data_IF_776704113034
#
_entry.id   IF_776704113034
#
_cell.length_a   1.000
_cell.length_b   1.000
_cell.length_c   1.000
_cell.angle_alpha   90.00
_cell.angle_beta   90.00
_cell.angle_gamma   90.00
#
_symmetry.space_group_name_H-M   'P 1'
#
loop_
_entity.id
_entity.type
_entity.pdbx_description
1 polymer ?
#
# COMPACT_ATOMS: atom_id res chain seq x y z
N UNK A 1 47.90 35.03 6.17
CA UNK A 1 49.26 34.68 5.31
C UNK A 1 49.19 32.69 4.65
N UNK A 2 48.31 32.94 3.49
CA UNK A 2 48.88 33.71 2.63
C UNK A 2 47.59 33.88 1.43
N UNK A 3 46.69 35.13 1.38
CA UNK A 3 46.12 34.82 0.13
C UNK A 3 47.19 34.53 -0.75
N UNK A 4 46.55 33.85 -2.14
CA UNK A 4 46.66 34.68 -3.80
C UNK A 4 45.79 34.08 -4.55
N UNK A 5 44.91 34.39 -5.43
CA UNK A 5 43.73 33.97 -6.44
C UNK A 5 44.05 34.26 -8.01
N UNK A 6 44.44 33.06 -8.45
CA UNK A 6 44.64 33.72 -10.19
C UNK A 6 43.53 33.06 -10.92
N UNK A 7 42.38 33.08 -11.40
CA UNK A 7 42.97 34.34 -12.63
C UNK A 7 42.73 33.17 -14.00
N UNK A 8 41.75 32.82 -14.63
CA UNK A 8 41.85 32.67 -16.31
C UNK A 8 39.83 33.11 -16.62
N UNK A 9 40.66 34.53 -16.41
CA UNK A 9 39.32 35.57 -17.72
C UNK A 9 40.09 35.48 -19.44
N UNK A 10 39.15 34.95 -20.42
CA UNK A 10 40.22 34.38 -21.96
C UNK A 10 38.63 33.97 -22.47
N UNK A 11 37.71 34.88 -22.56
CA UNK A 11 36.71 34.73 -23.42
C UNK A 11 37.09 34.43 -24.66
N UNK A 12 35.43 34.00 -25.81
CA UNK A 12 35.66 34.22 -27.08
C UNK A 12 34.36 33.14 -27.28
N UNK A 13 32.93 34.21 -27.20
CA UNK A 13 32.42 34.25 -28.32
C UNK A 13 32.10 33.38 -29.11
N UNK A 14 30.63 33.14 -29.08
CA UNK A 14 30.12 32.56 -30.81
C UNK A 14 28.71 33.23 -30.18
N UNK A 15 28.14 33.99 -30.60
CA UNK A 15 26.80 34.85 -30.92
C UNK A 15 25.64 33.98 -31.99
N UNK A 16 24.62 33.56 -31.32
CA UNK A 16 23.78 33.67 -32.63
C UNK A 16 23.10 33.15 -33.71
N UNK A 17 22.21 32.01 -33.86
CA UNK A 17 21.46 32.30 -35.35
C UNK A 17 20.39 31.21 -35.11
N UNK A 18 19.78 31.46 -34.63
CA UNK A 18 17.95 31.25 -35.21
C UNK A 18 17.61 30.49 -35.73
N UNK A 19 16.54 29.72 -35.13
CA UNK A 19 15.09 29.53 -36.54
C UNK A 19 15.17 27.89 -36.86
N UNK A 20 14.24 27.37 -36.16
CA UNK A 20 13.53 26.21 -36.63
C UNK A 20 12.67 26.15 -36.00
N UNK A 21 11.22 26.80 -36.57
CA UNK A 21 9.70 26.63 -36.34
C UNK A 21 9.72 24.80 -36.99
N UNK A 22 9.36 24.18 -36.64
CA UNK A 22 8.53 22.89 -37.21
C UNK A 22 7.05 22.71 -36.46
N UNK A 23 6.59 23.42 -36.96
CA UNK A 23 4.28 22.51 -36.69
C UNK A 23 4.50 21.86 -37.07
N UNK A 24 4.52 20.55 -36.11
CA UNK A 24 3.66 19.32 -36.42
C UNK A 24 2.41 19.31 -36.08
N UNK A 25 1.78 19.52 -36.80
CA UNK A 25 0.11 19.35 -36.88
C UNK A 25 -0.04 18.50 -36.42
N UNK A 26 -0.39 17.95 -35.23
CA UNK A 26 -0.87 15.99 -34.34
C UNK A 26 -2.41 15.83 -34.68
N UNK A 27 -2.57 15.31 -36.11
CA UNK A 27 -3.95 14.65 -36.58
C UNK A 27 -4.35 13.73 -35.35
N UNK A 28 -4.91 14.51 -34.24
CA UNK A 28 -5.76 13.56 -33.12
C UNK A 28 -6.93 12.99 -33.74
N UNK A 29 -6.96 12.29 -34.74
CA UNK A 29 -8.17 11.67 -34.83
C UNK A 29 -8.26 10.15 -34.89
N UNK A 30 -7.36 9.43 -34.98
CA UNK A 30 -7.43 7.80 -34.81
C UNK A 30 -7.07 7.32 -32.62
N UNK A 31 -7.08 8.13 -31.81
CA UNK A 31 -7.79 7.13 -30.77
C UNK A 31 -9.03 6.36 -30.65
N UNK A 32 -8.86 5.20 -31.34
CA UNK A 32 -9.63 4.12 -31.05
C UNK A 32 -9.85 3.97 -29.48
N UNK A 33 -10.56 4.37 -28.87
CA UNK A 33 -11.13 4.04 -27.40
C UNK A 33 -11.21 2.34 -27.43
N UNK A 34 -10.06 1.61 -26.91
CA UNK A 34 -10.09 0.45 -26.32
C UNK A 34 -10.66 0.41 -24.91
N UNK A 35 -11.77 0.00 -24.75
CA UNK A 35 -12.52 0.19 -23.33
C UNK A 35 -11.83 -1.20 -22.24
N UNK A 36 -10.52 -0.83 -21.94
CA UNK A 36 -9.94 -1.92 -20.86
C UNK A 36 -10.77 -1.53 -19.90
N UNK A 37 -11.99 -2.66 -20.26
CA UNK A 37 -12.58 -3.48 -18.61
C UNK A 37 -11.41 -4.04 -17.77
N UNK A 38 -11.11 -3.13 -16.92
CA UNK A 38 -10.71 -3.81 -15.69
C UNK A 38 -10.54 -5.24 -15.45
N UNK A 39 -9.77 -6.22 -15.84
CA UNK A 39 -9.03 -7.21 -15.53
C UNK A 39 -9.01 -7.18 -13.98
N UNK A 40 -8.77 -6.53 -13.50
CA UNK A 40 -8.32 -6.46 -12.19
C UNK A 40 -9.65 -6.82 -10.63
N UNK A 41 -10.96 -7.27 -11.22
CA UNK A 41 -11.83 -6.88 -10.06
C UNK A 41 -11.62 -8.75 -10.34
N UNK A 42 -10.79 -10.12 -9.87
CA UNK A 42 -11.41 -11.39 -9.37
C UNK A 42 -10.14 -11.13 -8.39
N UNK A 43 -10.19 -10.89 -7.81
CA UNK A 43 -9.74 -11.27 -6.28
C UNK A 43 -10.48 -10.87 -5.23
N UNK A 44 -11.66 -10.57 -5.05
CA UNK A 44 -12.61 -10.59 -3.47
C UNK A 44 -13.44 -11.32 -3.58
N UNK A 45 -12.69 -12.75 -3.17
CA UNK A 45 -13.41 -13.83 -2.20
C UNK A 45 -13.35 -13.92 -0.78
N UNK A 46 -14.46 -13.06 -0.60
CA UNK A 46 -14.87 -12.99 0.90
C UNK A 46 -15.02 -14.39 1.32
N UNK A 47 -13.76 -15.00 1.94
CA UNK A 47 -14.38 -16.31 2.71
C UNK A 47 -13.88 -16.01 4.36
N UNK A 48 -14.88 -15.93 5.10
CA UNK A 48 -15.22 -15.32 6.34
C UNK A 48 -14.96 -16.84 6.94
N UNK A 49 -14.17 -17.54 7.37
CA UNK A 49 -13.69 -18.49 8.65
C UNK A 49 -14.26 -18.35 10.15
N UNK A 50 -15.05 -19.17 10.47
CA UNK A 50 -15.39 -18.93 11.92
C UNK A 50 -14.17 -19.36 12.85
N UNK A 51 -14.40 -18.28 13.95
CA UNK A 51 -13.17 -18.23 14.88
C UNK A 51 -13.36 -19.52 15.80
N UNK A 52 -12.56 -20.11 15.99
CA UNK A 52 -12.90 -21.10 17.39
C UNK A 52 -12.26 -21.08 18.31
N UNK A 53 -12.39 -20.50 19.33
CA UNK A 53 -11.92 -20.12 20.61
C UNK A 53 -11.81 -21.40 21.17
N UNK A 54 -9.96 -21.02 21.77
CA UNK A 54 -9.15 -21.65 22.17
C UNK A 54 -8.99 -21.08 23.80
N UNK A 55 -9.15 -21.98 24.94
CA UNK A 55 -8.77 -21.28 26.04
C UNK A 55 -7.21 -20.58 26.76
N UNK A 56 -7.40 -19.46 27.20
CA UNK A 56 -5.90 -18.33 27.60
C UNK A 56 -5.11 -19.64 28.96
N UNK A 57 -4.36 -19.99 28.41
CA UNK A 57 -3.39 -20.73 30.00
C UNK A 57 -2.57 -19.63 30.76
N UNK A 58 -3.34 -19.40 31.88
CA UNK A 58 -2.65 -19.22 32.80
C UNK A 58 -1.04 -19.41 33.21
N UNK A 59 -0.13 -18.10 33.28
CA UNK A 59 1.25 -18.13 33.56
C UNK A 59 1.27 -18.71 35.10
N UNK A 60 1.90 -19.45 35.23
CA UNK A 60 2.10 -20.02 36.54
C UNK A 60 3.69 -20.09 37.03
N UNK A 61 4.12 -19.45 38.18
CA UNK A 61 5.32 -18.81 38.18
C UNK A 61 6.19 -20.22 38.65
N UNK A 62 7.25 -20.32 38.26
CA UNK A 62 8.72 -21.18 38.59
C UNK A 62 8.55 -20.93 40.16
N UNK A 63 8.97 -21.97 40.63
CA UNK A 63 10.01 -22.25 41.98
C UNK A 63 11.20 -23.16 41.94
N UNK A 64 11.87 -22.56 42.08
CA UNK A 64 13.29 -23.12 42.01
C UNK A 64 13.54 -24.51 43.27
N UNK A 65 13.48 -25.79 43.14
CA UNK A 65 14.20 -26.07 44.34
C UNK A 65 15.09 -27.55 43.46
N UNK A 66 16.44 -26.62 44.21
CA UNK A 66 17.61 -28.07 43.46
C UNK A 66 17.76 -29.29 44.11
N UNK A 67 17.32 -30.37 43.97
CA UNK A 67 17.91 -31.90 44.53
C UNK A 67 18.52 -32.53 43.51
N UNK A 68 19.75 -32.60 43.76
CA UNK A 68 21.03 -33.43 43.31
C UNK A 68 20.66 -34.87 43.45
N UNK A 69 20.27 -35.63 42.42
CA UNK A 69 20.74 -37.48 42.84
C UNK A 69 20.74 -38.00 41.13
N UNK A 70 22.09 -38.64 41.04
CA UNK A 70 22.26 -39.48 40.34
C UNK A 70 21.34 -40.50 40.08
N UNK A 71 20.94 -40.97 38.97
CA UNK A 71 20.28 -42.33 38.45
C UNK A 71 20.09 -42.58 37.37
N UNK A 72 20.86 -43.79 36.44
CA UNK A 72 20.28 -44.40 35.64
C UNK A 72 19.89 -44.16 34.05
N UNK A 73 20.61 -44.30 33.46
CA UNK A 73 20.07 -44.23 31.78
C UNK A 73 19.02 -45.13 31.01
N UNK A 74 18.95 -46.17 31.84
CA UNK A 74 17.92 -46.99 31.27
C UNK A 74 16.11 -47.28 31.52
N UNK A 75 16.16 -46.19 32.08
CA UNK A 75 14.66 -46.17 32.26
C UNK A 75 13.96 -45.40 31.54
N UNK A 76 14.48 -43.90 30.60
CA UNK A 76 14.18 -43.09 29.76
C UNK A 76 13.81 -43.82 28.50
N UNK A 77 14.52 -44.95 28.03
CA UNK A 77 14.28 -45.13 26.97
C UNK A 77 13.27 -45.96 26.34
N UNK A 78 12.68 -46.62 27.87
CA UNK A 78 11.44 -47.57 27.63
C UNK A 78 10.41 -46.81 27.68
N UNK A 79 9.96 -45.68 28.73
CA UNK A 79 9.56 -44.90 28.14
C UNK A 79 9.30 -43.95 26.74
N UNK A 80 10.26 -43.68 26.27
CA UNK A 80 10.15 -43.25 24.45
C UNK A 80 9.54 -44.33 24.13
N UNK A 81 10.18 -45.73 24.29
CA UNK A 81 9.51 -46.48 23.38
C UNK A 81 8.07 -46.70 23.87
N UNK A 82 7.97 -46.70 24.61
CA UNK A 82 6.35 -47.20 25.06
C UNK A 82 5.19 -45.70 24.13
N UNK A 83 5.85 -44.05 24.13
CA UNK A 83 5.69 -43.66 23.91
C UNK A 83 5.18 -43.10 22.30
N UNK A 84 6.19 -44.19 21.61
CA UNK A 84 6.36 -44.09 20.28
C UNK A 84 5.62 -45.33 20.00
N UNK A 85 5.12 -46.45 20.58
CA UNK A 85 4.36 -47.22 20.47
C UNK A 85 3.03 -46.67 20.09
N UNK A 86 2.42 -45.87 21.61
CA UNK A 86 1.07 -45.28 21.45
C UNK A 86 0.79 -44.02 20.41
N UNK A 87 1.75 -43.64 19.61
CA UNK A 87 1.92 -42.87 18.50
C UNK A 87 2.08 -43.68 17.09
N UNK A 88 2.58 -44.82 16.83
CA UNK A 88 2.07 -45.67 15.61
C UNK A 88 0.87 -46.54 15.93
N UNK A 89 0.28 -46.65 17.19
CA UNK A 89 -0.97 -47.07 17.43
C UNK A 89 -2.33 -45.66 16.92
N UNK A 90 -1.77 -44.61 17.29
CA UNK A 90 -2.69 -43.69 16.67
C UNK A 90 -3.17 -43.61 15.29
N UNK A 91 -1.48 -43.68 14.79
CA UNK A 91 -1.21 -42.89 12.97
C UNK A 91 -1.97 -44.05 12.44
N UNK A 92 -2.06 -45.41 12.93
CA UNK A 92 -2.45 -46.65 12.33
C UNK A 92 -4.07 -46.50 12.45
N UNK A 93 -4.47 -46.08 13.49
CA UNK A 93 -6.26 -45.86 13.50
C UNK A 93 -6.59 -44.81 12.60
N UNK A 94 -5.61 -43.56 12.48
CA UNK A 94 -6.09 -42.52 11.72
C UNK A 94 -5.86 -43.22 10.19
N UNK A 95 -5.34 -44.19 9.63
CA UNK A 95 -4.93 -45.08 8.41
C UNK A 95 -6.13 -45.57 8.46
N UNK A 96 -6.77 -46.16 9.10
CA UNK A 96 -7.94 -47.23 9.17
C UNK A 96 -9.13 -46.27 9.02
N UNK A 97 -9.01 -44.50 9.37
CA UNK A 97 -10.14 -44.72 9.61
C UNK A 97 -10.36 -43.71 7.73
N UNK A 98 -8.61 -42.93 7.52
CA UNK A 98 -8.77 -42.84 6.16
C UNK A 98 -8.77 -43.79 5.09
N UNK A 99 -8.86 -44.81 4.87
CA UNK A 99 -9.15 -45.96 3.94
C UNK A 99 -10.14 -46.39 3.89
N UNK A 100 -11.13 -46.46 5.46
CA UNK A 100 -12.90 -46.60 5.83
C UNK A 100 -13.31 -45.44 4.62
N UNK A 101 -13.06 -43.94 4.78
CA UNK A 101 -13.13 -42.79 4.20
C UNK A 101 -13.13 -42.90 2.74
N UNK A 102 -12.04 -43.38 2.29
CA UNK A 102 -11.80 -43.75 1.04
C UNK A 102 -13.01 -45.01 0.15
N UNK A 103 -12.95 -45.57 1.09
CA UNK A 103 -13.66 -47.05 0.66
C UNK A 103 -14.85 -46.65 0.81
N UNK A 104 -15.32 -45.77 1.39
CA UNK A 104 -17.28 -45.52 1.45
C UNK A 104 -16.96 -44.36 0.53
N UNK A 105 -16.35 -43.01 -0.04
CA UNK A 105 -15.93 -42.01 -0.89
C UNK A 105 -15.45 -43.03 -2.19
N UNK A 106 -15.41 -43.82 -3.33
CA UNK A 106 -14.68 -44.19 -3.76
C UNK A 106 -14.38 -42.92 -4.78
N UNK A 107 -13.62 -42.17 -4.95
CA UNK A 107 -13.13 -41.29 -6.54
C UNK A 107 -13.89 -41.71 -7.78
N UNK A 108 -14.95 -40.92 -8.01
CA UNK A 108 -15.75 -41.63 -9.33
C UNK A 108 -13.98 -41.11 -10.31
N UNK A 109 -13.30 -42.37 -11.12
CA UNK A 109 -12.91 -42.24 -11.84
C UNK A 109 -13.84 -41.57 -13.14
N UNK A 110 -13.61 -40.46 -13.45
CA UNK A 110 -14.05 -39.74 -14.47
C UNK A 110 -13.68 -39.83 -15.91
N UNK A 111 -13.56 -41.37 -15.98
CA UNK A 111 -13.47 -42.09 -17.49
C UNK A 111 -14.34 -41.87 -18.40
N UNK A 112 -16.13 -41.75 -18.12
CA UNK A 112 -17.12 -41.75 -18.98
C UNK A 112 -17.99 -40.75 -18.39
N UNK A 113 -18.20 -39.40 -19.14
CA UNK A 113 -18.83 -38.45 -19.51
C UNK A 113 -18.36 -37.13 -19.98
N UNK A 114 -18.58 -36.70 -21.08
CA UNK A 114 -18.44 -35.67 -21.50
C UNK A 114 -17.13 -34.74 -21.01
N UNK A 115 -16.62 -34.09 -22.30
CA UNK A 115 -16.30 -32.63 -22.47
C UNK A 115 -17.36 -31.78 -22.05
N UNK A 116 -17.95 -31.45 -20.92
CA UNK A 116 -18.79 -30.64 -20.60
C UNK A 116 -18.60 -29.34 -21.24
N UNK A 117 -18.54 -28.89 -22.61
CA UNK A 117 -19.31 -27.66 -22.42
C UNK A 117 -18.37 -26.14 -22.27
N UNK A 118 -16.88 -26.18 -21.23
CA UNK A 118 -16.28 -25.24 -21.72
C UNK A 118 -16.43 -24.56 -22.76
N UNK A 119 -16.61 -23.48 -22.02
CA UNK A 119 -16.93 -22.16 -23.55
C UNK A 119 -15.38 -21.86 -23.77
N UNK A 120 -15.00 -22.33 -25.18
CA UNK A 120 -13.62 -22.31 -25.69
C UNK A 120 -13.37 -20.59 -25.78
N UNK A 121 -11.87 -20.55 -24.79
CA UNK A 121 -11.68 -19.45 -24.92
C UNK A 121 -11.36 -18.69 -26.51
N UNK A 122 -11.94 -17.23 -26.76
CA UNK A 122 -11.29 -16.80 -28.66
C UNK A 122 -10.37 -17.25 -28.83
N UNK A 123 -9.73 -17.48 -28.21
CA UNK A 123 -7.82 -17.80 -28.50
C UNK A 123 -8.02 -19.77 -29.32
N UNK A 124 -9.03 -20.28 -28.44
CA UNK A 124 -9.10 -21.77 -28.82
C UNK A 124 -9.46 -22.18 -29.96
N UNK A 125 -10.52 -21.03 -30.23
CA UNK A 125 -11.80 -21.50 -31.47
C UNK A 125 -10.86 -20.28 -32.88
N UNK A 126 -10.25 -19.76 -32.24
CA UNK A 126 -9.04 -19.29 -33.33
C UNK A 126 -7.68 -20.53 -33.71
N UNK A 127 -7.83 -21.18 -32.79
CA UNK A 127 -6.91 -22.31 -32.95
C UNK A 127 -7.22 -23.43 -34.19
N UNK A 128 -8.47 -23.84 -33.61
CA UNK A 128 -9.92 -24.97 -33.55
C UNK A 128 -9.77 -24.35 -35.57
N UNK A 129 -10.41 -23.08 -35.71
CA UNK A 129 -10.83 -22.75 -37.41
C UNK A 129 -9.26 -22.88 -38.56
N UNK A 130 -8.08 -22.43 -37.37
CA UNK A 130 -7.29 -22.64 -38.19
C UNK A 130 -6.94 -24.21 -39.04
N UNK A 131 -6.65 -24.79 -37.47
CA UNK A 131 -6.67 -26.54 -37.82
C UNK A 131 -7.20 -26.98 -39.11
N UNK A 132 -8.85 -26.48 -38.85
CA UNK A 132 -9.62 -26.82 -40.26
C UNK A 132 -9.64 -26.05 -41.59
N UNK A 133 -8.66 -25.31 -41.41
CA UNK A 133 -8.33 -24.51 -42.60
C UNK A 133 -7.27 -25.16 -43.52
N UNK A 134 -6.35 -25.84 -42.29
CA UNK A 134 -4.81 -26.95 -42.56
C UNK A 134 -5.79 -27.65 -43.52
N UNK A 135 -6.51 -28.60 -42.69
CA UNK A 135 -7.51 -29.73 -43.18
C UNK A 135 -7.92 -29.85 -44.03
N UNK A 136 -8.45 -28.79 -44.52
CA UNK A 136 -9.23 -28.84 -45.27
C UNK A 136 -8.64 -28.28 -47.13
N UNK A 137 -7.03 -27.71 -46.73
CA UNK A 137 -6.26 -27.67 -47.88
C UNK A 137 -5.48 -28.78 -48.72
N UNK A 138 -6.25 -28.44 -49.85
CA UNK A 138 -5.92 -29.59 -50.95
C UNK A 138 -5.56 -28.83 -52.13
N UNK A 139 -5.57 -27.53 -52.54
CA UNK A 139 -5.23 -27.11 -53.35
C UNK A 139 -4.29 -25.69 -53.21
N UNK A 140 -3.23 -25.68 -54.19
CA UNK A 140 -2.25 -24.38 -54.29
C UNK A 140 -2.62 -23.37 -52.96
N UNK A 141 -3.96 -22.59 -53.87
CA UNK A 141 -4.29 -21.27 -53.42
C UNK A 141 -5.17 -21.48 -52.15
N UNK A 142 -5.75 -22.77 -51.39
CA UNK A 142 -5.44 -22.89 -50.09
C UNK A 142 -4.45 -22.88 -49.42
N UNK A 143 -3.47 -23.64 -49.78
CA UNK A 143 -1.75 -23.57 -48.89
C UNK A 143 -1.83 -22.23 -48.80
N UNK A 144 -1.31 -21.45 -50.14
CA UNK A 144 -0.97 -20.36 -49.92
C UNK A 144 -1.98 -19.54 -49.05
N UNK A 145 -2.69 -19.36 -48.45
CA UNK A 145 -3.56 -18.66 -47.48
C UNK A 145 -3.85 -19.25 -46.55
N UNK A 146 -2.89 -20.32 -46.40
CA UNK A 146 -2.52 -20.69 -44.74
C UNK A 146 -1.45 -19.79 -44.38
N UNK A 147 -0.55 -19.99 -45.33
CA UNK A 147 0.59 -19.34 -44.95
C UNK A 147 0.43 -17.94 -44.72
N UNK A 148 -0.35 -17.16 -45.66
CA UNK A 148 -0.79 -16.11 -45.53
C UNK A 148 -0.89 -16.20 -43.92
N UNK A 149 -1.96 -16.73 -43.83
CA UNK A 149 -2.44 -16.50 -41.64
C UNK A 149 -1.67 -16.91 -40.81
N UNK A 150 -0.44 -17.88 -41.18
CA UNK A 150 0.64 -17.80 -40.27
C UNK A 150 1.71 -16.69 -39.89
N UNK A 151 1.84 -16.70 -41.23
CA UNK A 151 2.78 -15.14 -41.69
C UNK A 151 2.39 -14.11 -41.19
N UNK A 152 0.95 -13.73 -40.83
CA UNK A 152 -0.01 -12.79 -39.70
C UNK A 152 0.26 -13.53 -38.18
N UNK A 153 0.07 -14.30 -38.24
CA UNK A 153 0.11 -14.77 -36.54
C UNK A 153 1.78 -14.60 -36.15
N UNK A 154 2.84 -14.70 -37.16
CA UNK A 154 4.13 -14.34 -36.64
C UNK A 154 4.74 -12.99 -36.56
N UNK A 155 3.75 -12.57 -37.34
CA UNK A 155 4.73 -10.80 -37.29
C UNK A 155 3.40 -10.12 -36.40
N UNK A 156 2.22 -10.66 -35.74
CA UNK A 156 2.02 -10.60 -34.44
C UNK A 156 2.56 -10.69 -33.06
N UNK A 157 3.24 -12.16 -33.14
CA UNK A 157 4.12 -12.63 -32.48
C UNK A 157 5.94 -11.28 -32.20
N UNK A 158 6.30 -11.32 -33.18
CA UNK A 158 7.34 -10.75 -33.12
C UNK A 158 6.95 -8.83 -32.87
N UNK A 159 5.99 -8.89 -33.26
CA UNK A 159 5.50 -7.03 -32.95
C UNK A 159 5.26 -7.23 -31.79
N UNK A 160 4.38 -8.06 -30.98
CA UNK A 160 4.30 -8.34 -29.58
C UNK A 160 5.71 -8.47 -29.02
N UNK A 161 6.81 -8.96 -28.89
CA UNK A 161 7.84 -9.67 -28.97
C UNK A 161 8.45 -8.39 -28.81
N UNK A 162 8.58 -7.57 -29.44
CA UNK A 162 9.52 -6.12 -30.22
C UNK A 162 8.57 -4.85 -28.98
N UNK A 163 7.80 -4.62 -28.83
CA UNK A 163 6.75 -3.93 -27.71
C UNK A 163 7.32 -4.26 -26.21
N UNK A 164 7.22 -5.68 -26.22
CA UNK A 164 7.77 -6.22 -25.06
C UNK A 164 9.54 -5.60 -24.33
N UNK A 165 10.31 -6.00 -25.85
CA UNK A 165 11.57 -5.66 -25.23
C UNK A 165 11.68 -3.84 -25.52
N UNK A 166 11.24 -3.62 -26.36
CA UNK A 166 10.93 -1.58 -26.17
C UNK A 166 10.57 -1.24 -24.86
N UNK A 167 9.30 -1.47 -24.72
CA UNK A 167 9.11 -1.71 -23.47
C UNK A 167 9.84 -1.98 -21.88
N UNK A 168 10.65 -3.09 -22.21
CA UNK A 168 11.56 -2.88 -21.38
C UNK A 168 12.94 -1.70 -21.30
N UNK A 169 13.46 -1.20 -22.48
CA UNK A 169 14.69 -0.81 -22.69
C UNK A 169 14.20 1.10 -22.94
N UNK A 170 12.62 1.42 -22.57
CA UNK A 170 12.01 2.47 -22.75
C UNK A 170 11.92 3.07 -21.50
N UNK A 171 11.54 2.03 -20.45
CA UNK A 171 11.23 2.04 -18.73
C UNK A 171 12.16 1.48 -17.94
N UNK A 172 13.35 1.36 -18.18
CA UNK A 172 14.52 0.93 -17.46
C UNK A 172 15.11 1.83 -17.18
N UNK A 173 14.26 2.76 -16.03
CA UNK A 173 14.37 3.25 -14.70
C UNK A 173 15.74 2.33 -14.35
N UNK A 174 16.77 3.39 -14.53
CA UNK A 174 18.39 2.67 -13.66
C UNK A 174 17.99 2.70 -12.18
N UNK A 175 19.11 1.48 -12.07
CA UNK A 175 18.65 0.77 -10.33
C UNK A 175 18.83 1.74 -9.91
N UNK A 176 19.55 2.46 -9.86
CA UNK A 176 19.99 4.04 -9.10
C UNK A 176 18.93 5.48 -9.71
N UNK A 177 17.88 5.26 -10.21
CA UNK A 177 17.21 6.39 -10.59
C UNK A 177 15.91 6.22 -9.31
N UNK A 178 15.92 7.40 -8.72
CA UNK A 178 15.69 7.64 -6.72
C UNK A 178 16.53 6.98 -5.95
N UNK A 179 17.90 6.46 -6.43
CA UNK A 179 18.47 5.99 -5.03
C UNK A 179 18.97 7.80 -4.75
N UNK A 180 18.88 7.66 -3.23
CA UNK A 180 19.40 8.74 -2.82
C UNK A 180 21.20 8.60 -2.39
N UNK A 181 21.88 9.56 -2.88
CA UNK A 181 23.31 9.84 -2.55
C UNK A 181 23.96 9.52 -1.43
N UNK A 182 23.39 9.20 -0.60
CA UNK A 182 23.56 8.00 0.96
C UNK A 182 23.45 6.61 0.79
N UNK A 183 24.13 6.15 0.51
CA UNK A 183 23.80 4.10 0.31
C UNK A 183 23.18 3.79 1.55
N UNK A 184 22.79 4.53 3.00
CA UNK A 184 22.06 4.17 4.22
C UNK A 184 20.51 3.73 3.62
N UNK A 185 19.94 2.63 3.24
CA UNK A 185 18.60 2.40 3.11
C UNK A 185 18.23 1.85 4.40
N UNK A 186 17.24 2.59 4.69
CA UNK A 186 16.88 2.26 6.08
C UNK A 186 15.27 1.64 5.35
N UNK A 187 15.09 0.40 6.40
CA UNK A 187 14.03 -0.31 6.36
C UNK A 187 12.76 0.66 6.33
N UNK A 188 11.66 0.42 5.64
CA UNK A 188 10.43 1.31 5.43
C UNK A 188 9.62 1.56 7.15
N UNK A 189 10.13 0.85 7.68
CA UNK A 189 9.99 0.94 9.17
C UNK A 189 10.25 1.89 9.73
N UNK A 190 11.27 2.06 9.38
CA UNK A 190 12.67 3.11 10.13
C UNK A 190 12.51 4.69 9.17
N UNK A 191 11.43 4.46 8.17
CA UNK A 191 11.84 6.17 7.25
C UNK A 191 10.54 7.03 7.47
N UNK A 192 9.93 6.64 8.50
CA UNK A 192 8.96 7.89 9.28
C UNK A 192 9.38 8.90 9.55
N UNK A 193 8.71 10.03 9.79
CA UNK A 193 9.22 11.58 10.09
C UNK A 193 10.04 11.47 11.48
N UNK A 194 9.24 10.89 12.38
CA UNK A 194 9.89 10.72 13.76
C UNK A 194 11.21 10.23 13.68
N UNK A 195 11.22 8.69 13.31
CA UNK A 195 12.06 8.13 13.28
C UNK A 195 13.48 9.35 12.92
N UNK A 196 13.46 9.20 11.81
CA UNK A 196 13.93 10.41 10.84
C UNK A 196 14.82 11.48 11.83
N UNK A 197 14.23 12.08 12.87
CA UNK A 197 14.09 13.16 14.18
C UNK A 197 14.94 12.70 15.16
N UNK A 198 14.32 11.44 15.49
CA UNK A 198 15.17 10.88 16.78
C UNK A 198 16.62 10.28 15.93
N UNK A 199 17.06 10.02 14.75
CA UNK A 199 18.06 9.91 14.79
C UNK A 199 18.74 10.80 14.27
N UNK A 200 18.38 12.54 14.36
CA UNK A 200 18.83 13.69 13.98
C UNK A 200 19.28 13.65 15.20
N UNK A 201 18.78 13.25 16.67
CA UNK A 201 19.23 13.50 18.00
C UNK A 201 18.13 14.73 18.12
N UNK A 202 16.89 14.91 17.60
CA UNK A 202 15.93 15.79 17.94
C UNK A 202 14.30 14.73 18.44
N UNK A 203 14.69 15.20 19.55
CA UNK A 203 13.35 13.67 20.77
C UNK A 203 11.99 14.60 20.78
N UNK A 204 11.84 15.72 21.02
CA UNK A 204 11.03 16.73 21.47
C UNK A 204 9.65 16.45 20.58
N UNK A 205 9.08 16.04 20.18
CA UNK A 205 8.13 15.60 19.15
C UNK A 205 7.92 14.30 19.24
N UNK A 206 9.24 13.59 19.80
CA UNK A 206 8.68 12.07 19.76
C UNK A 206 7.60 11.55 21.64
N UNK A 207 8.81 13.04 22.31
CA UNK A 207 8.01 13.20 23.58
C UNK A 207 6.74 12.96 23.95
N UNK A 208 6.51 14.37 23.04
CA UNK A 208 5.07 15.06 23.08
C UNK A 208 4.27 14.42 22.16
N UNK A 209 4.61 13.13 21.34
CA UNK A 209 3.72 13.15 20.57
C UNK A 209 2.12 11.69 20.91
N UNK A 210 1.68 12.40 22.14
CA UNK A 210 0.43 12.02 22.71
C UNK A 210 -0.54 12.65 22.55
N UNK A 211 -1.95 12.23 22.68
CA UNK A 211 -3.35 13.00 22.21
C UNK A 211 -3.48 13.78 23.30
N UNK A 212 -2.49 13.88 24.28
CA UNK A 212 -2.91 14.80 25.58
C UNK A 212 -1.91 16.29 25.32
N UNK A 213 -0.69 15.59 24.96
CA UNK A 213 0.58 16.96 24.85
C UNK A 213 0.65 17.51 23.57
N UNK A 214 -0.60 17.63 22.65
CA UNK A 214 -0.37 18.21 20.87
C UNK A 214 -0.58 19.56 21.23
N UNK A 215 -0.30 20.11 22.09
CA UNK A 215 -0.35 21.82 22.64
C UNK A 215 1.20 21.75 22.66
N UNK A 216 2.24 21.17 22.81
CA UNK A 216 3.45 20.99 22.55
C UNK A 216 3.85 20.99 21.45
N UNK A 217 3.47 20.33 20.81
CA UNK A 217 3.70 20.45 18.83
C UNK A 217 3.47 21.62 18.62
N UNK A 218 3.37 22.70 18.87
CA UNK A 218 3.03 23.93 18.57
C UNK A 218 4.11 24.56 19.05
N UNK A 219 4.50 25.38 17.96
CA UNK A 219 5.54 27.02 18.58
C UNK A 219 4.50 27.88 19.16
N UNK A 220 3.20 28.09 18.54
CA UNK A 220 3.21 29.85 19.20
C UNK A 220 2.16 29.59 19.93
N UNK A 221 2.28 30.74 21.27
CA UNK A 221 2.18 30.12 22.50
C UNK A 221 0.28 30.45 22.33
N UNK A 222 -0.26 31.09 22.04
CA UNK A 222 -2.07 31.52 21.37
C UNK A 222 -2.58 30.02 20.98
N UNK A 223 -1.54 29.66 20.20
CA UNK A 223 -2.11 28.18 19.82
C UNK A 223 -2.03 26.89 20.64
N UNK A 224 -1.03 26.92 21.62
CA UNK A 224 -0.99 25.76 22.00
C UNK A 224 -2.11 26.47 23.51
N UNK A 225 -2.25 27.34 23.72
CA UNK A 225 -3.44 27.77 25.14
C UNK A 225 -4.87 27.54 24.44
N UNK A 226 -4.85 27.32 23.31
CA UNK A 226 -6.25 27.01 22.79
C UNK A 226 -6.07 25.70 22.77
N UNK A 227 -5.19 24.74 22.47
CA UNK A 227 -5.18 22.94 21.96
C UNK A 227 -5.22 22.86 23.83
N UNK A 228 -4.81 23.41 24.70
CA UNK A 228 -4.55 23.07 25.66
C UNK A 228 -6.10 23.37 26.85
N UNK A 229 -6.74 23.78 25.96
CA UNK A 229 -8.23 24.29 26.42
C UNK A 229 -9.36 23.34 26.11
N UNK A 230 -8.88 22.58 25.24
CA UNK A 230 -9.75 21.36 24.47
C UNK A 230 -10.00 20.35 25.00
N UNK A 231 -11.29 19.59 25.14
CA UNK A 231 -11.56 18.41 25.84
C UNK A 231 -10.64 17.02 25.45
N UNK A 232 -10.17 16.51 26.34
CA UNK A 232 -9.61 14.81 26.38
C UNK A 232 -10.10 14.28 24.51
N UNK A 233 -11.62 14.03 24.74
CA UNK A 233 -12.26 13.55 23.34
C UNK A 233 -11.92 14.83 22.15
N UNK A 234 -12.15 15.82 22.09
CA UNK A 234 -11.13 16.58 21.02
C UNK A 234 -9.74 16.57 20.96
N UNK A 235 -8.98 15.99 21.51
CA UNK A 235 -7.91 16.67 21.28
C UNK A 235 -7.45 15.14 21.13
N UNK A 236 -8.06 14.03 21.83
CA UNK A 236 -7.26 12.55 20.65
C UNK A 236 -8.30 12.59 19.32
N UNK A 237 -9.33 12.56 18.78
CA UNK A 237 -9.92 12.92 18.10
C UNK A 237 -8.79 14.12 16.90
N UNK A 238 -8.09 15.32 17.13
CA UNK A 238 -7.47 16.16 16.60
C UNK A 238 -6.26 15.48 16.34
N UNK A 239 -5.22 15.35 17.23
CA UNK A 239 -3.94 13.85 17.23
C UNK A 239 -4.45 12.69 15.97
N UNK A 240 -5.96 12.12 15.98
CA UNK A 240 -6.08 11.79 15.31
C UNK A 240 -6.05 11.80 13.63
N UNK A 241 -6.81 13.31 13.69
CA UNK A 241 -6.76 13.61 12.07
C UNK A 241 -5.70 14.13 11.22
N UNK A 242 -4.92 14.99 12.20
CA UNK A 242 -4.22 16.20 11.94
C UNK A 242 -2.62 15.50 12.05
N UNK A 243 -2.39 14.86 13.59
CA UNK A 243 -1.02 14.23 13.63
C UNK A 243 -0.82 13.26 12.78
N UNK A 244 -1.78 11.88 13.08
CA UNK A 244 -1.77 10.79 12.16
C UNK A 244 -2.43 10.68 11.07
N UNK A 245 -2.93 11.44 10.71
CA UNK A 245 -3.40 11.78 9.32
C UNK A 245 -4.33 10.56 8.97
N UNK A 246 -5.25 10.51 9.65
CA UNK A 246 -6.37 8.72 9.84
C UNK A 246 -7.56 9.58 8.55
N UNK A 247 -8.18 8.58 7.94
CA UNK A 247 -9.19 9.01 7.61
C UNK A 247 -10.32 9.27 8.56
N UNK A 248 -11.48 9.60 8.36
CA UNK A 248 -12.71 9.47 9.23
C UNK A 248 -13.40 8.11 9.45
N UNK A 249 -13.12 7.28 8.35
CA UNK A 249 -13.41 5.48 8.42
C UNK A 249 -12.71 5.20 9.51
N UNK A 250 -11.63 5.41 8.97
CA UNK A 250 -10.38 4.67 10.30
C UNK A 250 -10.78 4.93 11.85
N UNK A 251 -10.95 6.66 12.14
CA UNK A 251 -11.12 6.81 12.88
C UNK A 251 -12.48 6.26 13.61
N UNK A 252 -13.43 6.18 13.10
CA UNK A 252 -14.62 5.63 13.10
C UNK A 252 -14.60 4.42 13.51
N UNK A 253 -14.10 3.19 13.13
CA UNK A 253 -13.40 1.84 13.63
C UNK A 253 -12.47 2.03 14.93
N UNK A 254 -11.59 2.88 14.89
CA UNK A 254 -11.03 2.91 15.98
C UNK A 254 -11.66 3.11 17.42
N UNK A 255 -12.65 4.31 17.25
CA UNK A 255 -13.63 4.27 18.56
C UNK A 255 -15.20 4.06 18.55
N UNK A 256 -15.48 3.20 17.66
CA UNK A 256 -16.79 1.99 17.53
C UNK A 256 -17.58 2.99 17.54
N UNK A 257 -17.78 4.34 16.61
CA UNK A 257 -18.59 4.68 16.34
C UNK A 257 -19.03 5.66 14.65
N UNK A 258 -20.22 6.02 14.72
CA UNK A 258 -20.30 6.09 13.00
C UNK A 258 -19.38 7.02 12.30
N UNK A 259 -18.73 6.73 10.82
CA UNK A 259 -17.62 8.15 10.54
C UNK A 259 -19.10 9.56 10.15
N UNK A 260 -20.12 9.35 10.42
CA UNK A 260 -21.24 10.51 10.26
C UNK A 260 -20.92 11.06 11.82
N UNK A 261 -20.86 10.11 12.91
CA UNK A 261 -20.77 11.04 13.97
C UNK A 261 -19.39 11.42 14.04
N UNK A 262 -17.86 11.05 13.73
CA UNK A 262 -16.64 11.40 13.57
C UNK A 262 -16.97 12.92 12.55
N UNK A 263 -17.17 12.95 11.43
CA UNK A 263 -17.07 13.83 10.77
C UNK A 263 -17.87 15.14 11.60
N UNK A 264 -19.06 14.72 12.13
CA UNK A 264 -19.71 16.15 12.92
C UNK A 264 -19.10 16.48 14.75
N UNK A 265 -18.48 15.55 15.26
CA UNK A 265 -17.55 16.00 16.39
C UNK A 265 -16.51 16.41 15.49
N UNK A 266 -16.07 16.39 14.52
CA UNK A 266 -14.75 16.83 14.19
C UNK A 266 -15.29 18.10 13.47
N UNK A 267 -16.19 18.86 12.97
CA UNK A 267 -16.78 19.93 12.69
C UNK A 267 -16.82 20.83 14.09
N UNK A 268 -17.51 20.00 14.72
CA UNK A 268 -17.25 21.12 16.25
C UNK A 268 -16.36 21.15 17.01
N UNK A 269 -15.57 20.27 16.96
CA UNK A 269 -13.80 20.45 17.53
C UNK A 269 -13.66 22.08 16.80
N UNK A 270 -13.41 21.84 15.18
CA UNK A 270 -12.82 22.89 14.21
C UNK A 270 -13.27 23.94 14.59
N UNK A 271 -14.92 23.93 14.80
CA UNK A 271 -15.72 25.34 14.99
C UNK A 271 -15.00 26.28 16.47
N UNK A 272 -14.71 25.22 17.61
CA UNK A 272 -14.00 25.91 19.12
C UNK A 272 -12.84 26.48 18.51
N UNK A 273 -12.16 25.64 18.24
CA UNK A 273 -10.40 26.33 17.53
C UNK A 273 -10.81 27.44 17.10
N UNK A 274 -11.54 27.29 15.60
CA UNK A 274 -12.23 29.06 15.45
C UNK A 274 -11.97 30.05 15.98
N UNK A 275 -13.51 29.75 17.22
CA UNK A 275 -13.82 30.95 17.74
C UNK A 275 -12.83 31.35 18.86
N UNK A 276 -11.82 30.42 19.26
CA UNK A 276 -11.20 30.82 20.13
C UNK A 276 -9.49 31.41 18.93
N UNK A 277 -9.39 30.93 18.17
CA UNK A 277 -8.51 31.84 16.97
C UNK A 277 -8.77 33.18 16.77
N UNK A 278 -10.08 33.28 16.77
CA UNK A 278 -10.13 34.71 16.29
C UNK A 278 -10.24 35.87 17.12
N UNK A 279 -10.68 35.72 18.09
CA UNK A 279 -9.72 36.71 19.21
C UNK A 279 -8.35 36.99 19.54
N UNK A 280 -7.50 35.72 19.37
CA UNK A 280 -6.22 35.67 19.98
C UNK A 280 -5.51 36.50 18.35
N UNK A 281 -5.91 35.70 17.33
CA UNK A 281 -5.55 36.96 15.98
C UNK A 281 -6.12 39.10 16.28
N UNK A 282 -7.13 38.90 16.76
CA UNK A 282 -7.33 39.88 16.59
C UNK A 282 -6.45 41.21 17.69
N UNK A 283 -6.45 40.16 18.80
CA UNK A 283 -5.45 41.22 20.16
C UNK A 283 -3.86 41.26 19.10
N UNK A 284 -3.43 40.30 18.49
CA UNK A 284 -2.57 40.25 17.93
C UNK A 284 -2.23 41.21 16.85
N UNK A 285 -2.89 41.67 15.92
CA UNK A 285 -3.19 42.85 15.13
C UNK A 285 -3.12 44.09 16.09
N UNK A 286 -3.87 44.02 17.11
CA UNK A 286 -3.89 45.34 17.64
C UNK A 286 -2.65 45.78 18.20
N UNK A 287 -1.85 44.49 18.66
CA UNK A 287 -0.32 44.83 19.12
C UNK A 287 0.61 45.16 18.21
N UNK A 288 0.05 44.67 16.32
CA UNK A 288 0.77 45.23 15.32
C UNK A 288 1.92 43.81 15.33
N UNK A 289 1.76 42.41 16.26
CA UNK A 289 2.49 41.54 15.64
C UNK A 289 2.94 41.12 14.21
N UNK A 290 4.06 40.38 13.79
CA UNK A 290 3.97 39.92 12.70
C UNK A 290 2.89 38.72 12.31
N UNK A 291 2.41 38.77 11.14
CA UNK A 291 1.72 37.84 10.95
C UNK A 291 2.09 36.81 9.94
N UNK A 292 1.40 35.45 10.11
CA UNK A 292 2.06 34.67 9.02
C UNK A 292 0.44 35.06 7.68
N UNK A 293 0.86 34.63 6.50
CA UNK A 293 -0.05 34.39 5.41
C UNK A 293 -1.34 33.38 5.64
N UNK A 294 -1.13 32.81 6.18
CA UNK A 294 -2.66 31.82 6.57
C UNK A 294 -3.36 32.70 7.28
N UNK A 295 -2.75 32.97 8.52
CA UNK A 295 -3.59 33.99 9.46
C UNK A 295 -4.11 35.36 9.07
N UNK A 296 -3.96 35.83 8.00
CA UNK A 296 -4.74 36.86 7.27
C UNK A 296 -5.70 36.73 6.45
N UNK A 297 -5.08 35.47 5.58
CA UNK A 297 -6.20 34.66 4.88
C UNK A 297 -7.86 34.05 5.90
N UNK A 298 -7.09 33.60 6.89
CA UNK A 298 -8.05 33.23 7.99
C UNK A 298 -9.15 34.44 8.47
N UNK A 299 -8.35 35.88 9.22
CA UNK A 299 -9.40 36.59 9.27
C UNK A 299 -10.12 37.26 8.02
N UNK A 300 -10.07 37.33 6.64
CA UNK A 300 -10.57 37.51 5.62
C UNK A 300 -11.63 36.83 5.31
N UNK A 301 -11.10 35.64 5.58
CA UNK A 301 -12.16 34.48 5.71
C UNK A 301 -13.55 34.61 6.90
N UNK A 302 -13.11 34.60 7.47
CA UNK A 302 -13.71 35.17 9.20
C UNK A 302 -14.90 36.17 9.14
N UNK A 303 -14.31 37.30 7.95
CA UNK A 303 -14.55 39.02 8.51
C UNK A 303 -16.07 38.24 6.64
N UNK A 304 -15.63 37.76 5.91
CA UNK A 304 -16.77 37.40 5.02
C UNK A 304 -17.59 36.31 5.52
N UNK A 305 -17.68 35.95 6.32
CA UNK A 305 -18.57 34.81 7.10
C UNK A 305 -19.05 35.61 8.11
N UNK A 306 -18.96 36.89 8.96
CA UNK A 306 -19.57 37.63 9.18
C UNK A 306 -20.42 38.61 8.27
N UNK A 307 -19.99 38.87 7.56
CA UNK A 307 -21.06 39.74 6.42
C UNK A 307 -21.89 39.05 5.60
N UNK A 308 -21.94 37.57 5.00
CA UNK A 308 -22.65 36.71 4.70
C UNK A 308 -23.86 36.36 5.45
N UNK A 309 -23.91 36.82 6.89
CA UNK A 309 -24.91 36.32 8.09
C UNK A 309 -25.91 37.57 8.54
N UNK A 310 -26.27 38.05 7.58
CA UNK A 310 -27.23 39.51 7.81
C UNK A 310 -28.28 39.03 6.86
#
# INVERSE_FOLDING_TARGET
MFDDPERYEHDGFYEEDTDYEDEYEADDSDYIVDDEENENALWDDEEEEPADDLPEKKRRKRKNQVVLADNDTDTEETELSEQVRRQITKEKQLIEELEADAEEHPFEDGTDEEELERKKLKRELRAEALARLEDSARTQREFENVIAWWDRLDANRERRERYHELSRSGDDVPLDYGASANELFFPDTLNDVLEKQIRKGDFIDAIFYCPYDIHELVTEEYLSKILWELTEEHKELLFLCAVRLFSSIRIAKIRNQSDRNIRKVRGTMLKKIRKKLLPALLDKVEKQQPMTLLEKDFLEESRMEIDSGE
#
